data_IF_231378139240
#
_entry.id   IF_231378139240
#
_cell.length_a   1.000
_cell.length_b   1.000
_cell.length_c   1.000
_cell.angle_alpha   90.00
_cell.angle_beta   90.00
_cell.angle_gamma   90.00
#
_symmetry.space_group_name_H-M   'P 1'
#
loop_
_entity.id
_entity.type
_entity.pdbx_description
1 polymer ?
#
# COMPACT_ATOMS: atom_id res chain seq x y z
N UNK A 1 -9.48 -26.70 -16.91
CA UNK A 1 -7.66 -25.72 -17.14
C UNK A 1 -7.47 -26.53 -18.26
N UNK A 2 -7.11 -26.29 -19.42
CA UNK A 2 -6.63 -27.20 -20.98
C UNK A 2 -4.90 -26.77 -20.15
N UNK A 3 -4.34 -28.28 -21.11
CA UNK A 3 -2.88 -28.51 -20.56
C UNK A 3 -1.75 -27.18 -20.62
N UNK A 4 -2.31 -26.60 -22.00
CA UNK A 4 -1.27 -25.35 -22.54
C UNK A 4 -1.97 -24.81 -21.91
N UNK A 5 -3.10 -24.42 -21.29
CA UNK A 5 -3.38 -22.98 -20.24
C UNK A 5 -2.18 -23.49 -18.64
N UNK A 6 -2.22 -24.30 -18.12
CA UNK A 6 -1.36 -24.76 -17.26
C UNK A 6 0.46 -24.59 -17.49
N UNK A 7 0.50 -25.01 -18.66
CA UNK A 7 1.95 -24.82 -19.01
C UNK A 7 1.83 -23.50 -18.97
N UNK A 8 0.96 -22.30 -20.05
CA UNK A 8 1.44 -21.32 -19.91
C UNK A 8 1.60 -20.57 -18.12
N UNK A 9 1.20 -20.41 -17.33
CA UNK A 9 0.47 -20.36 -16.00
C UNK A 9 1.98 -20.68 -15.51
N UNK A 10 2.62 -22.14 -15.58
CA UNK A 10 3.59 -22.46 -15.39
C UNK A 10 4.81 -21.81 -15.41
N UNK A 11 5.41 -21.31 -16.64
CA UNK A 11 6.63 -20.91 -17.17
C UNK A 11 6.12 -18.98 -17.13
N UNK A 12 4.93 -18.70 -16.56
CA UNK A 12 4.86 -16.73 -16.28
C UNK A 12 5.44 -17.25 -14.68
N UNK A 13 4.70 -17.97 -13.95
CA UNK A 13 5.13 -17.97 -12.56
C UNK A 13 6.75 -18.41 -12.44
N UNK A 14 6.99 -19.68 -12.86
CA UNK A 14 8.26 -19.26 -13.01
C UNK A 14 9.61 -18.13 -12.97
N UNK A 15 8.91 -17.62 -14.39
CA UNK A 15 9.64 -16.27 -14.63
C UNK A 15 9.60 -15.23 -13.43
N UNK A 16 8.25 -14.86 -13.41
CA UNK A 16 7.46 -13.82 -12.06
C UNK A 16 8.65 -14.66 -10.81
N UNK A 17 9.12 -15.95 -10.22
CA UNK A 17 9.74 -16.24 -9.53
C UNK A 17 11.33 -15.67 -9.37
N UNK A 18 11.78 -15.79 -10.94
CA UNK A 18 13.04 -15.97 -11.00
C UNK A 18 13.49 -14.06 -10.95
N UNK A 19 12.48 -12.90 -11.09
CA UNK A 19 12.92 -11.57 -11.39
C UNK A 19 12.38 -11.39 -9.99
N UNK A 20 11.67 -11.65 -8.96
CA UNK A 20 11.19 -11.71 -7.26
C UNK A 20 12.57 -11.51 -6.49
N UNK A 21 12.79 -10.56 -5.87
CA UNK A 21 14.08 -10.38 -4.65
C UNK A 21 13.97 -11.44 -3.95
N UNK A 22 14.88 -11.45 -3.23
CA UNK A 22 15.68 -12.70 -2.52
C UNK A 22 13.82 -12.28 -1.22
N UNK A 23 14.06 -10.98 -0.23
CA UNK A 23 12.94 -10.85 0.75
C UNK A 23 11.60 -11.27 0.58
N UNK A 24 11.71 -11.27 -0.76
CA UNK A 24 9.93 -11.46 -1.19
C UNK A 24 9.93 -12.58 -1.45
N UNK A 25 10.86 -14.10 -1.10
CA UNK A 25 10.48 -15.63 -1.56
C UNK A 25 10.89 -16.02 -0.23
N UNK A 26 11.68 -15.72 0.68
CA UNK A 26 12.02 -16.07 1.54
C UNK A 26 12.07 -15.02 3.55
N UNK A 27 11.33 -15.64 4.69
CA UNK A 27 11.11 -15.32 5.89
C UNK A 27 12.71 -14.72 6.19
N UNK A 28 13.50 -15.76 6.45
CA UNK A 28 14.85 -15.11 7.06
C UNK A 28 15.57 -13.83 6.28
N UNK A 29 15.58 -13.84 4.97
CA UNK A 29 15.93 -12.76 3.73
C UNK A 29 15.17 -11.57 4.55
N UNK A 30 14.14 -11.77 4.38
CA UNK A 30 13.14 -10.29 4.82
C UNK A 30 13.27 -9.88 6.07
N UNK A 31 13.55 -10.57 7.20
CA UNK A 31 14.15 -10.63 8.39
C UNK A 31 15.38 -9.55 8.71
N UNK A 32 16.20 -10.23 7.99
CA UNK A 32 17.25 -9.76 7.32
C UNK A 32 17.70 -8.13 7.01
N UNK A 33 16.57 -7.86 5.77
CA UNK A 33 16.53 -6.87 5.18
C UNK A 33 16.39 -5.51 5.87
N UNK A 34 14.82 -6.37 6.66
CA UNK A 34 14.30 -5.23 7.94
C UNK A 34 15.86 -4.34 9.07
N UNK A 35 15.87 -5.51 9.09
CA UNK A 35 16.95 -5.07 10.15
C UNK A 35 18.12 -4.10 10.00
N UNK A 36 19.19 -4.40 8.71
CA UNK A 36 19.56 -3.77 7.61
C UNK A 36 18.91 -2.32 7.75
N UNK A 37 17.90 -1.94 7.11
CA UNK A 37 17.40 -0.81 6.84
C UNK A 37 16.73 -0.37 8.14
N UNK A 38 16.58 -1.21 9.28
CA UNK A 38 16.15 0.03 10.87
C UNK A 38 17.78 0.08 11.35
N UNK A 39 18.97 -0.42 10.90
CA UNK A 39 19.92 -0.36 12.05
C UNK A 39 20.92 0.78 11.22
N UNK A 40 20.52 0.99 9.67
CA UNK A 40 21.32 2.14 8.84
C UNK A 40 20.67 3.38 8.61
N UNK A 41 19.66 3.55 8.91
CA UNK A 41 18.48 4.71 8.98
C UNK A 41 18.20 5.12 9.89
N UNK A 42 17.47 6.33 10.12
CA UNK A 42 16.44 6.72 10.49
C UNK A 42 15.38 6.14 10.56
N UNK A 43 14.98 5.57 9.56
CA UNK A 43 13.26 5.02 9.21
C UNK A 43 13.04 3.82 10.59
N UNK A 44 11.49 4.21 10.74
CA UNK A 44 11.16 3.25 11.50
C UNK A 44 10.36 2.57 11.21
N UNK A 45 11.02 1.41 10.92
CA UNK A 45 10.29 0.37 9.83
C UNK A 45 8.93 0.14 10.24
N UNK A 46 8.46 -0.89 11.41
CA UNK A 46 7.41 -1.30 11.53
C UNK A 46 5.79 0.08 11.37
N UNK A 47 6.55 1.59 11.50
CA UNK A 47 5.71 2.37 11.39
C UNK A 47 5.69 2.85 10.02
N UNK A 48 6.71 2.61 9.33
CA UNK A 48 6.50 2.69 7.79
C UNK A 48 5.41 1.82 7.07
N UNK A 49 5.86 0.41 7.69
CA UNK A 49 5.02 -0.52 6.74
C UNK A 49 3.72 -0.31 6.90
N UNK A 50 2.91 0.02 8.38
CA UNK A 50 1.91 0.60 8.81
C UNK A 50 1.41 1.42 7.78
N UNK A 51 1.88 2.50 7.42
CA UNK A 51 2.02 4.02 6.85
C UNK A 51 1.26 3.16 5.38
N UNK A 52 2.28 2.73 4.71
CA UNK A 52 2.62 2.25 3.49
C UNK A 52 1.05 1.26 3.23
N UNK A 53 0.65 0.17 4.24
CA UNK A 53 -0.04 -0.11 3.89
C UNK A 53 -1.23 0.18 3.83
N UNK A 54 -2.01 0.98 5.00
CA UNK A 54 -2.87 2.35 5.39
C UNK A 54 -3.08 2.94 3.82
N UNK A 55 -2.12 3.80 3.71
CA UNK A 55 -2.17 4.55 2.39
C UNK A 55 -3.00 4.52 1.37
N UNK A 56 -2.16 2.97 1.05
CA UNK A 56 -3.25 2.17 -0.20
C UNK A 56 -4.20 1.81 0.41
N UNK A 57 -4.80 1.22 1.12
CA UNK A 57 -5.77 0.71 1.20
C UNK A 57 -6.76 1.72 1.01
N UNK A 58 -6.73 2.99 2.08
CA UNK A 58 -7.75 3.95 2.38
C UNK A 58 -7.74 4.77 0.86
N UNK A 59 -6.62 4.68 -0.04
CA UNK A 59 -6.84 5.43 -1.36
C UNK A 59 -7.88 4.17 -2.31
N UNK A 60 -7.27 3.29 -2.30
CA UNK A 60 -8.37 2.48 -3.43
C UNK A 60 -9.72 2.54 -2.30
N UNK A 61 -10.37 2.97 -1.16
CA UNK A 61 -11.51 3.11 -1.24
C UNK A 61 -11.69 4.28 -1.23
N UNK A 62 -11.38 5.37 -1.25
CA UNK A 62 -11.98 6.17 -1.57
C UNK A 62 -12.20 6.30 -3.29
N UNK A 63 -11.34 5.72 -3.87
CA UNK A 63 -11.73 5.57 -5.31
C UNK A 63 -12.38 4.72 -5.82
N UNK A 64 -12.80 3.36 -5.01
CA UNK A 64 -13.73 3.02 -5.27
C UNK A 64 -15.14 3.73 -4.97
N UNK A 65 -15.65 4.72 -4.09
CA UNK A 65 -16.26 5.45 -3.70
C UNK A 65 -16.39 6.15 -5.06
N UNK A 66 -15.37 6.88 -5.33
CA UNK A 66 -15.59 8.00 -7.11
C UNK A 66 -15.89 7.28 -8.29
N UNK A 67 -15.25 6.37 -7.74
CA UNK A 67 -15.50 4.91 -9.47
C UNK A 67 -17.19 4.39 -9.50
N UNK A 68 -17.62 4.13 -8.35
CA UNK A 68 -18.81 3.94 -8.49
C UNK A 68 -20.50 5.31 -8.47
N UNK A 69 -19.96 6.11 -8.41
CA UNK A 69 -20.87 7.09 -8.45
C UNK A 69 -20.52 7.60 -9.71
N UNK A 70 -19.46 7.79 -10.56
CA UNK A 70 -19.24 8.20 -11.69
C UNK A 70 -19.65 7.85 -12.71
N UNK A 71 -18.92 6.17 -12.79
CA UNK A 71 -19.28 4.98 -13.60
C UNK A 71 -20.00 4.47 -13.58
N UNK A 72 -20.72 3.99 -12.13
CA UNK A 72 -21.62 2.99 -12.13
C UNK A 72 -23.24 3.38 -11.52
N UNK A 73 -23.17 4.11 -11.86
CA UNK A 73 -24.55 4.50 -11.27
C UNK A 73 -24.96 4.64 -10.13
N UNK A 74 -24.41 5.12 -9.03
CA UNK A 74 -24.50 4.81 -7.67
C UNK A 74 -24.78 6.66 -7.20
N UNK A 75 -25.74 6.82 -6.44
CA UNK A 75 -26.17 8.15 -6.06
C UNK A 75 -24.65 9.11 -5.06
N UNK A 76 -24.75 10.19 -5.60
CA UNK A 76 -24.10 11.06 -4.60
C UNK A 76 -24.67 11.78 -3.21
N UNK A 77 -24.84 10.35 -2.59
CA UNK A 77 -26.07 10.91 -1.47
C UNK A 77 -24.95 10.64 -0.10
N UNK A 78 -25.92 11.61 0.91
CA UNK A 78 -25.43 12.34 2.29
C UNK A 78 -24.03 10.78 2.62
N UNK A 79 -24.84 10.21 2.18
CA UNK A 79 -23.77 8.91 3.01
C UNK A 79 -22.68 8.46 2.36
N UNK A 80 -22.19 8.08 1.01
CA UNK A 80 -21.36 8.64 -0.07
C UNK A 80 -20.31 9.37 0.25
N UNK A 81 -21.03 10.80 0.20
CA UNK A 81 -20.23 12.07 0.74
C UNK A 81 -19.39 11.89 2.18
N UNK A 82 -20.40 11.01 3.02
CA UNK A 82 -18.98 11.42 4.02
C UNK A 82 -18.45 9.87 4.41
N UNK A 83 -18.59 8.81 3.40
CA UNK A 83 -17.69 7.79 3.71
C UNK A 83 -16.19 8.76 2.87
N UNK A 84 -16.60 9.69 1.64
CA UNK A 84 -15.68 9.90 0.93
C UNK A 84 -14.52 10.61 2.23
N UNK A 85 -15.43 11.41 2.80
CA UNK A 85 -14.76 12.79 3.64
C UNK A 85 -14.33 11.87 4.51
N UNK A 86 -14.39 10.61 5.19
CA UNK A 86 -13.60 9.43 6.11
C UNK A 86 -12.47 9.07 5.42
N UNK A 87 -12.90 8.82 4.32
CA UNK A 87 -11.40 8.07 3.94
C UNK A 87 -10.31 9.01 4.02
N UNK A 88 -10.63 10.33 3.42
CA UNK A 88 -9.55 11.74 3.26
C UNK A 88 -9.10 11.75 4.35
N UNK A 89 -9.59 11.53 5.56
CA UNK A 89 -9.43 11.60 7.24
C UNK A 89 -8.54 10.75 7.41
N UNK A 90 -8.49 9.42 6.64
CA UNK A 90 -8.01 8.03 7.18
C UNK A 90 -6.56 8.15 6.22
N UNK A 91 -6.83 8.53 5.36
CA UNK A 91 -5.47 8.57 4.25
C UNK A 91 -4.70 10.00 4.94
N UNK A 92 -4.81 10.93 5.70
CA UNK A 92 -4.44 11.91 6.31
C UNK A 92 -3.28 11.44 7.40
N UNK A 93 -4.48 10.13 8.21
CA UNK A 93 -4.16 10.00 9.56
C UNK A 93 -2.49 8.99 8.73
N UNK A 94 -2.81 7.99 7.70
CA UNK A 94 -1.04 7.36 7.46
C UNK A 94 -0.47 8.04 7.02
N UNK A 95 -1.00 9.07 6.01
CA UNK A 95 0.20 9.77 5.60
C UNK A 95 1.35 10.90 6.85
N UNK A 96 0.65 11.06 7.70
CA UNK A 96 1.39 11.48 9.25
C UNK A 96 1.65 10.76 9.29
N UNK A 97 0.85 9.37 9.75
CA UNK A 97 2.21 7.88 10.26
C UNK A 97 3.32 7.81 9.51
N UNK A 98 3.86 7.98 8.31
CA UNK A 98 4.36 8.28 7.40
C UNK A 98 5.34 9.02 8.25
N UNK A 99 5.04 10.30 7.67
CA UNK A 99 5.64 11.46 7.99
C UNK A 99 6.58 11.20 9.44
N UNK A 100 6.12 10.74 10.26
CA UNK A 100 6.78 10.09 11.44
C UNK A 100 7.23 9.21 11.35
N UNK A 101 7.70 7.69 10.56
CA UNK A 101 8.26 7.01 10.79
C UNK A 101 9.61 7.60 10.02
N UNK A 102 9.45 8.50 9.14
CA UNK A 102 10.64 8.84 8.73
C UNK A 102 11.58 10.28 9.65
N UNK A 103 10.94 10.26 10.41
CA UNK A 103 11.77 11.50 11.65
C UNK A 103 11.09 13.12 10.72
N UNK A 104 10.20 13.21 9.50
CA UNK A 104 9.58 14.33 9.02
C UNK A 104 9.23 15.58 9.96
N UNK A 105 9.52 16.31 10.21
CA UNK A 105 8.84 17.64 10.73
C UNK A 105 7.43 18.15 10.01
N UNK A 106 6.71 17.95 10.50
CA UNK A 106 5.63 18.72 9.61
C UNK A 106 5.32 20.00 9.26
N UNK A 107 6.05 20.80 10.41
CA UNK A 107 5.82 22.20 10.36
C UNK A 107 6.90 22.98 9.33
N UNK A 108 7.36 21.95 9.21
CA UNK A 108 8.60 22.50 7.75
C UNK A 108 7.89 22.06 6.65
N UNK A 109 6.40 21.11 6.07
CA UNK A 109 6.36 21.05 5.15
C UNK A 109 5.43 22.11 4.77
N UNK A 110 5.88 22.79 3.52
CA UNK A 110 5.19 23.67 2.51
C UNK A 110 4.37 23.31 1.92
N UNK A 111 2.93 23.48 1.98
CA UNK A 111 1.91 22.70 1.48
C UNK A 111 1.75 23.87 0.50
#
# INVERSE_FOLDING_TARGET
>A
MSEETRDFFKTYTDFVTKVTSDPSLDLDALKERLDEIEADSPIKTPRLLTAALGLGSETGEFVEIVKKMYLQGKPPSEDNIFHMKRELGDIMWYWATACASLNLDLSLIHI
#
